data_IF_021843706498
#
_entry.id   IF_021843706498
#
_cell.length_a   1.000
_cell.length_b   1.000
_cell.length_c   1.000
_cell.angle_alpha   90.00
_cell.angle_beta   90.00
_cell.angle_gamma   90.00
#
_symmetry.space_group_name_H-M   'P 1'
#
loop_
_entity.id
_entity.type
_entity.pdbx_description
1 polymer ?
#
# COMPACT_ATOMS: atom_id res chain seq x y z
N UNK A 1 -16.20 10.99 -11.19
CA UNK A 1 -16.38 9.86 -11.67
C UNK A 1 -14.96 8.95 -12.19
N UNK A 2 -14.05 9.35 -12.87
CA UNK A 2 -13.02 8.88 -13.01
C UNK A 2 -11.64 8.72 -12.32
N UNK A 3 -11.72 9.46 -11.12
CA UNK A 3 -11.31 9.25 -10.51
C UNK A 3 -11.48 8.34 -9.34
N UNK A 4 -12.76 8.00 -9.13
CA UNK A 4 -12.84 6.96 -8.25
C UNK A 4 -12.74 5.65 -8.84
N UNK A 5 -12.86 5.41 -10.23
CA UNK A 5 -12.93 4.10 -10.71
C UNK A 5 -10.82 4.13 -10.78
N UNK A 6 -10.21 4.76 -10.61
CA UNK A 6 -8.98 5.08 -10.62
C UNK A 6 -8.27 4.27 -9.42
N UNK A 7 -8.98 5.07 -8.09
CA UNK A 7 -8.73 4.65 -7.02
C UNK A 7 -8.97 3.00 -6.81
N UNK A 8 -10.18 2.46 -7.32
CA UNK A 8 -10.76 0.95 -7.27
C UNK A 8 -9.45 0.28 -8.24
N UNK A 9 -8.76 0.81 -9.33
CA UNK A 9 -8.36 -0.03 -10.01
C UNK A 9 -6.82 -0.30 -9.32
N UNK A 10 -6.38 1.01 -8.94
CA UNK A 10 -4.76 0.75 -7.88
C UNK A 10 -4.82 -0.63 -6.95
N UNK A 11 -6.15 0.00 -5.84
CA UNK A 11 -6.24 -0.94 -4.87
C UNK A 11 -6.61 -2.45 -5.24
N UNK A 12 -7.16 -2.72 -6.64
CA UNK A 12 -6.85 -4.13 -7.06
C UNK A 12 -5.55 -4.76 -7.57
N UNK A 13 -4.79 -3.73 -8.09
CA UNK A 13 -3.66 -3.71 -8.68
C UNK A 13 -2.60 -4.25 -7.10
N UNK A 14 -2.58 -3.26 -6.41
CA UNK A 14 -2.01 -3.78 -5.02
C UNK A 14 -2.54 -4.97 -4.45
N UNK A 15 -3.26 -5.51 -4.46
CA UNK A 15 -3.86 -6.84 -3.76
C UNK A 15 -3.07 -7.98 -4.78
N UNK A 16 -3.46 -8.02 -6.02
CA UNK A 16 -2.89 -8.65 -7.15
C UNK A 16 -0.88 -8.80 -6.94
N UNK A 17 -0.47 -7.45 -6.72
CA UNK A 17 0.90 -7.43 -6.62
C UNK A 17 1.77 -8.36 -5.04
N UNK A 18 0.76 -8.23 -4.06
CA UNK A 18 0.96 -8.84 -2.90
C UNK A 18 0.85 -10.45 -3.15
N UNK A 19 0.15 -11.00 -3.57
CA UNK A 19 -0.31 -12.23 -4.14
C UNK A 19 0.70 -13.42 -4.94
N UNK A 20 1.19 -12.18 -6.12
CA UNK A 20 2.35 -12.52 -6.88
C UNK A 20 3.27 -12.99 -6.13
N UNK A 21 3.70 -11.49 -5.34
CA UNK A 21 5.00 -11.97 -4.45
C UNK A 21 4.66 -12.53 -3.60
N UNK A 22 3.84 -13.06 -2.71
CA UNK A 22 3.89 -14.07 -1.89
C UNK A 22 4.05 -15.58 -2.29
N UNK A 23 3.27 -15.94 -3.73
CA UNK A 23 3.44 -16.75 -4.58
C UNK A 23 4.69 -17.11 -5.15
N UNK A 24 5.50 -16.15 -5.21
CA UNK A 24 7.27 -16.07 -5.83
C UNK A 24 8.23 -16.39 -4.26
N UNK A 25 7.77 -15.83 -3.59
CA UNK A 25 8.72 -16.36 -2.38
C UNK A 25 8.03 -17.59 -1.48
N UNK A 26 7.32 -18.58 -2.11
CA UNK A 26 6.50 -19.59 -1.44
C UNK A 26 7.09 -20.91 -2.27
N UNK A 27 8.00 -20.22 -3.51
CA UNK A 27 8.83 -21.45 -4.11
C UNK A 27 10.20 -21.67 -3.40
N UNK A 28 10.56 -20.51 -3.04
CA UNK A 28 12.42 -20.95 -2.36
C UNK A 28 11.85 -20.78 -0.58
N UNK A 29 10.79 -20.45 -0.39
CA UNK A 29 10.77 -20.35 1.05
C UNK A 29 9.84 -20.92 1.76
N UNK A 30 10.44 -21.36 3.28
CA UNK A 30 9.24 -21.91 3.89
C UNK A 30 8.00 -20.80 4.05
N UNK A 31 6.27 -21.61 4.23
CA UNK A 31 5.52 -20.74 3.91
C UNK A 31 5.33 -19.30 5.04
N UNK A 32 5.35 -19.84 6.05
CA UNK A 32 5.48 -18.43 7.45
C UNK A 32 6.66 -17.33 6.86
N UNK A 33 7.64 -17.64 6.96
CA UNK A 33 8.66 -16.95 6.51
C UNK A 33 8.32 -16.15 4.80
N UNK A 34 7.74 -16.87 3.82
CA UNK A 34 7.54 -16.17 2.68
C UNK A 34 6.53 -15.62 2.45
N UNK A 35 5.32 -15.80 3.48
CA UNK A 35 4.46 -14.51 3.40
C UNK A 35 5.01 -13.14 4.44
N UNK A 36 5.95 -13.35 5.53
CA UNK A 36 5.90 -11.83 6.15
C UNK A 36 7.01 -11.23 5.51
N UNK A 37 7.73 -12.08 4.77
CA UNK A 37 8.74 -11.38 3.56
C UNK A 37 7.70 -10.71 2.50
N UNK A 38 7.31 -11.42 1.57
CA UNK A 38 6.09 -11.33 0.55
C UNK A 38 5.70 -9.67 1.13
N UNK A 39 5.26 -9.79 2.33
CA UNK A 39 3.77 -8.85 2.61
C UNK A 39 4.91 -7.28 3.53
N UNK A 40 5.95 -7.99 3.55
CA UNK A 40 6.70 -6.24 4.04
C UNK A 40 7.33 -5.58 3.15
N UNK A 41 7.97 -6.34 1.69
CA UNK A 41 8.36 -5.77 0.28
C UNK A 41 6.95 -5.72 0.05
N UNK A 42 6.20 -5.95 0.00
CA UNK A 42 4.84 -5.49 -1.30
C UNK A 42 4.35 -4.25 -0.54
N UNK A 43 4.45 -4.20 0.51
CA UNK A 43 3.92 -3.33 1.35
C UNK A 43 4.72 -1.83 1.68
N UNK A 44 5.84 -2.37 0.93
CA UNK A 44 7.33 -1.02 0.28
C UNK A 44 7.21 -0.24 -1.27
N UNK A 45 6.47 -1.30 -1.87
CA UNK A 45 6.81 -1.29 -3.16
C UNK A 45 5.09 0.05 -3.42
N UNK A 46 4.41 -1.02 -2.88
CA UNK A 46 2.49 0.07 -2.70
C UNK A 46 3.05 1.14 -2.12
N UNK A 47 3.70 1.30 -1.05
CA UNK A 47 3.61 2.66 -0.90
C UNK A 47 4.30 3.71 -1.31
N UNK A 48 5.27 3.39 -2.12
CA UNK A 48 6.01 4.20 -2.90
C UNK A 48 5.19 4.68 -4.35
N UNK A 49 4.29 3.26 -4.66
CA UNK A 49 3.50 3.65 -6.45
C UNK A 49 2.65 5.04 -5.29
N UNK A 50 2.03 4.66 -4.27
CA UNK A 50 0.79 5.30 -3.95
C UNK A 50 1.56 7.35 -3.99
N UNK A 51 2.95 7.53 -3.23
CA UNK A 51 3.43 8.28 -3.09
C UNK A 51 3.96 9.11 -4.62
N UNK A 52 4.53 8.18 -5.27
CA UNK A 52 4.58 8.85 -6.64
C UNK A 52 3.11 9.08 -7.52
N UNK A 53 2.17 8.23 -7.09
CA UNK A 53 0.79 8.88 -7.78
C UNK A 53 0.23 10.19 -7.08
N UNK A 54 0.41 10.17 -5.78
CA UNK A 54 0.69 11.58 -4.82
C UNK A 54 1.10 12.89 -5.57
N UNK A 55 2.18 12.69 -6.25
CA UNK A 55 3.13 13.79 -6.83
C UNK A 55 2.54 14.17 -8.04
N UNK A 56 2.01 13.24 -8.65
CA UNK A 56 2.04 12.83 -9.85
C UNK A 56 0.38 14.11 -9.67
N UNK A 57 -0.75 13.05 -9.08
CA UNK A 57 -2.12 14.22 -8.91
C UNK A 57 -1.76 15.41 -8.15
N UNK A 58 -0.29 16.67 -7.84
CA UNK A 58 -0.25 17.41 -7.09
C UNK A 58 0.37 18.25 -8.38
N UNK A 59 1.25 17.46 -9.36
CA UNK A 59 1.29 18.46 -10.68
C UNK A 59 0.38 18.44 -11.46
N UNK A 60 -0.78 17.06 -11.35
CA UNK A 60 -2.05 17.76 -12.03
C UNK A 60 -2.99 18.33 -11.80
N UNK A 61 -2.68 18.82 -10.62
CA UNK A 61 -3.36 19.86 -9.77
C UNK A 61 -3.14 21.52 -10.04
N UNK A 62 -2.03 21.45 -10.08
CA UNK A 62 -1.79 22.89 -10.03
C UNK A 62 -1.37 22.81 -11.83
N UNK A 63 -0.98 22.28 -12.79
CA UNK A 63 -1.41 22.78 -14.48
C UNK A 63 -2.58 22.05 -14.29
N UNK A 64 -3.38 21.87 -14.22
CA UNK A 64 -4.62 20.84 -14.84
C UNK A 64 -5.50 22.08 -14.65
N UNK A 65 -6.44 22.29 -15.48
CA UNK A 65 -7.62 23.10 -16.19
C UNK A 65 -9.25 22.76 -15.63
N UNK A 66 -10.38 22.90 -15.14
CA UNK A 66 -11.29 22.45 -15.37
C UNK A 66 -11.85 20.62 -14.41
N UNK A 67 -11.87 20.32 -15.70
CA UNK A 67 -12.01 18.91 -15.04
C UNK A 67 -10.83 18.17 -14.26
N UNK A 68 -10.01 18.28 -15.19
CA UNK A 68 -8.40 17.59 -14.14
C UNK A 68 -8.04 18.29 -13.04
N UNK A 69 -8.98 19.03 -12.71
CA UNK A 69 -8.02 19.58 -11.49
C UNK A 69 -9.53 18.92 -10.19
N UNK A 70 -10.67 19.01 -11.23
CA UNK A 70 -11.55 18.09 -10.34
C UNK A 70 -10.61 16.51 -10.47
N UNK A 71 -10.60 15.82 -11.23
CA UNK A 71 -10.22 14.63 -10.62
C UNK A 71 -8.75 14.48 -9.92
N UNK A 72 -8.27 15.22 -10.47
CA UNK A 72 -6.63 15.77 -9.17
C UNK A 72 -6.90 15.48 -7.36
N UNK A 73 -8.02 16.37 -7.50
CA UNK A 73 -8.61 16.21 -6.20
C UNK A 73 -9.52 15.13 -5.33
N UNK A 74 -9.93 14.72 -6.42
CA UNK A 74 -10.45 12.99 -6.00
C UNK A 74 -9.43 12.51 -5.80
N UNK A 75 -8.66 12.07 -6.43
CA UNK A 75 -7.18 11.30 -6.90
C UNK A 75 -6.50 11.39 -5.59
N UNK A 76 -6.40 12.49 -4.78
CA UNK A 76 -5.70 12.89 -3.67
C UNK A 76 -6.34 12.86 -2.68
N UNK A 77 -7.36 12.75 -2.61
CA UNK A 77 -8.65 12.45 -1.38
C UNK A 77 -8.30 10.75 -1.43
N UNK A 78 -8.40 10.03 -2.28
CA UNK A 78 -8.21 8.97 -2.08
C UNK A 78 -6.80 8.33 -2.03
N UNK A 79 -6.13 8.70 -2.32
CA UNK A 79 -4.45 8.67 -1.92
C UNK A 79 -4.48 8.76 -0.42
N UNK A 80 -4.91 9.84 0.22
CA UNK A 80 -4.58 10.68 1.30
C UNK A 80 -4.84 9.56 2.39
N UNK A 81 -6.33 9.19 2.32
CA UNK A 81 -7.16 8.68 2.92
C UNK A 81 -6.68 7.06 3.15
N UNK A 82 -6.23 6.46 1.87
CA UNK A 82 -5.37 4.94 1.60
C UNK A 82 -4.02 4.78 2.56
N UNK A 83 -3.18 5.91 2.15
CA UNK A 83 -2.22 6.42 3.13
C UNK A 83 -2.03 6.55 4.64
N UNK A 84 -3.08 7.09 4.78
CA UNK A 84 -3.08 7.39 6.46
C UNK A 84 -3.79 5.91 6.86
N UNK A 85 -4.76 5.02 5.98
CA UNK A 85 -5.09 3.44 6.76
C UNK A 85 -3.68 2.81 6.72
N UNK A 86 -2.80 2.97 5.56
CA UNK A 86 -1.20 2.17 5.14
C UNK A 86 -0.60 2.65 6.74
N UNK A 87 -0.53 3.74 6.96
CA UNK A 87 0.26 4.38 8.17
C UNK A 87 -0.35 3.84 9.31
N UNK A 88 -1.59 4.25 9.64
CA UNK A 88 -2.05 3.23 10.77
C UNK A 88 -1.84 1.49 10.32
N UNK A 89 -2.33 0.99 9.44
CA UNK A 89 -1.90 -0.56 9.54
C UNK A 89 -0.25 -0.94 9.63
N UNK A 90 0.13 0.46 9.21
CA UNK A 90 2.13 -0.48 9.31
C UNK A 90 1.89 0.35 10.61
N UNK A 91 1.89 0.82 11.90
CA UNK A 91 1.56 0.95 13.13
C UNK A 91 1.23 -0.38 13.71
N UNK A 92 -0.28 -0.43 13.39
CA UNK A 92 -0.78 -2.21 14.15
C UNK A 92 -0.33 -2.85 13.65
N UNK A 93 0.38 -3.28 12.36
CA UNK A 93 1.49 -4.50 12.25
C UNK A 93 2.37 -4.59 12.76
N UNK A 94 3.16 -3.42 12.79
CA UNK A 94 4.22 -3.17 13.50
C UNK A 94 3.69 -2.99 14.87
N UNK A 95 3.03 -2.91 15.23
CA UNK A 95 2.67 -2.87 16.86
C UNK A 95 2.25 -4.44 16.99
N UNK A 96 1.92 -4.78 16.18
CA UNK A 96 1.11 -6.71 16.40
C UNK A 96 2.10 -7.46 15.78
N UNK A 97 3.08 -7.43 15.67
CA UNK A 97 4.57 -7.55 14.71
C UNK A 97 5.95 -7.60 16.45
N UNK A 98 5.25 -6.55 16.67
CA UNK A 98 6.79 -6.09 17.51
C UNK A 98 6.23 -5.24 18.64
N UNK A 99 5.09 -4.61 19.18
CA UNK A 99 4.37 -4.25 20.38
C UNK A 99 4.66 -5.13 21.56
N UNK A 100 4.56 -6.71 21.49
CA UNK A 100 4.88 -7.22 22.54
C UNK A 100 5.66 -8.65 21.94
N UNK A 101 6.91 -7.84 22.76
CA UNK A 101 7.94 -8.69 23.25
C UNK A 101 9.71 -7.63 23.03
N UNK A 102 9.90 -7.32 24.48
CA UNK A 102 11.49 -7.56 24.78
C UNK A 102 10.77 -9.77 25.51
N UNK A 103 10.89 -10.51 24.77
CA UNK A 103 11.37 -11.62 25.23
C UNK A 103 11.50 -12.55 24.28
N UNK A 104 12.59 -12.95 23.93
CA UNK A 104 13.50 -14.38 24.55
C UNK A 104 12.41 -15.84 24.43
N UNK A 105 11.77 -16.06 23.88
CA UNK A 105 10.69 -17.52 23.74
C UNK A 105 9.62 -17.30 22.91
N UNK A 106 9.72 -18.06 22.06
CA UNK A 106 7.99 -18.57 21.04
C UNK A 106 7.17 -19.91 21.59
N UNK A 107 6.30 -19.90 22.17
CA UNK A 107 5.58 -21.39 21.86
C UNK A 107 3.91 -20.57 21.13
N UNK A 108 4.21 -21.32 20.25
CA UNK A 108 3.41 -22.38 19.66
C UNK A 108 2.00 -22.13 19.64
#
# INVERSE_FOLDING_TARGET
IAGIVLTVGMAVDANVLIFARIREELKEKDPQTAIRDGFSRAFITIFDANVTTLIAALILYVIGTGPVKGFAITLSIGIVTSMFTAIMCTRAMVNLVYGNKNVKELKI
#
